data_IF_208329753451
#
_entry.id   IF_208329753451
#
_cell.length_a   1.000
_cell.length_b   1.000
_cell.length_c   1.000
_cell.angle_alpha   90.00
_cell.angle_beta   90.00
_cell.angle_gamma   90.00
#
_symmetry.space_group_name_H-M   'P 1'
#
loop_
_entity.id
_entity.type
_entity.pdbx_description
1 polymer ?
#
# COMPACT_ATOMS: atom_id res chain seq x y z
N UNK A 1 -24.83 39.92 32.98
CA UNK A 1 -25.09 38.59 32.61
C UNK A 1 -25.82 38.98 31.23
N UNK A 2 -24.99 38.09 30.30
CA UNK A 2 -24.95 38.52 28.73
C UNK A 2 -25.28 36.61 28.26
N UNK A 3 -26.43 36.15 27.80
CA UNK A 3 -26.37 34.73 26.89
C UNK A 3 -25.30 33.87 26.36
N UNK A 4 -26.00 32.64 26.30
CA UNK A 4 -25.43 31.83 25.71
C UNK A 4 -25.38 31.05 24.14
N UNK A 5 -24.29 32.04 23.61
CA UNK A 5 -23.66 32.10 21.89
C UNK A 5 -22.04 31.47 22.69
N UNK A 6 -22.12 30.05 22.93
CA UNK A 6 -20.81 29.56 23.06
C UNK A 6 -20.71 27.76 22.06
N UNK A 7 -21.44 28.75 20.96
CA UNK A 7 -21.27 27.50 19.83
C UNK A 7 -21.40 28.25 18.58
N UNK A 8 -20.46 28.82 18.02
CA UNK A 8 -20.10 28.98 16.33
C UNK A 8 -18.35 29.82 16.88
N UNK A 9 -17.25 28.57 16.49
CA UNK A 9 -16.07 29.20 16.20
C UNK A 9 -15.80 28.22 15.38
N UNK A 10 -16.40 28.14 14.03
CA UNK A 10 -15.59 27.75 12.49
C UNK A 10 -14.26 28.48 12.36
N UNK A 11 -13.13 28.43 13.12
CA UNK A 11 -11.95 29.32 12.87
C UNK A 11 -11.63 28.53 12.05
N UNK A 12 -11.14 28.43 10.91
CA UNK A 12 -10.13 28.20 10.32
C UNK A 12 -9.25 29.53 10.18
N UNK A 13 -8.28 29.13 11.81
CA UNK A 13 -7.17 30.02 12.26
C UNK A 13 -5.99 29.66 10.76
N UNK A 14 -6.01 30.54 9.84
CA UNK A 14 -5.01 30.26 8.80
C UNK A 14 -3.56 31.41 9.35
N UNK A 15 -2.94 30.73 10.97
CA UNK A 15 -1.37 31.52 11.25
C UNK A 15 -0.69 31.13 10.48
N UNK A 16 0.35 31.86 10.14
CA UNK A 16 1.83 31.21 8.45
C UNK A 16 2.09 30.27 9.34
N UNK A 17 1.91 29.11 9.33
CA UNK A 17 1.96 27.92 9.47
C UNK A 17 1.76 26.79 7.99
N UNK A 18 3.29 25.91 7.87
CA UNK A 18 3.06 25.05 6.88
C UNK A 18 1.88 24.28 7.07
N UNK A 19 1.42 24.29 6.22
CA UNK A 19 0.25 22.92 5.77
C UNK A 19 1.70 21.96 5.98
N UNK A 20 1.75 21.13 6.74
CA UNK A 20 2.01 20.03 6.46
C UNK A 20 1.25 19.14 6.31
N UNK A 21 0.96 18.61 5.28
CA UNK A 21 0.01 17.37 4.29
C UNK A 21 0.83 15.95 4.47
N UNK A 22 0.24 15.82 5.94
CA UNK A 22 0.46 14.20 6.31
C UNK A 22 -0.25 13.38 5.61
N UNK A 23 1.01 12.62 4.96
CA UNK A 23 0.49 11.51 4.64
C UNK A 23 -0.24 10.20 5.34
N UNK A 24 -1.51 10.02 4.77
CA UNK A 24 -2.20 8.57 5.76
C UNK A 24 -2.01 7.50 4.90
N UNK A 25 -1.76 6.08 5.83
CA UNK A 25 -1.52 4.94 5.39
C UNK A 25 -2.90 4.46 4.97
N UNK A 26 -2.63 4.48 3.42
CA UNK A 26 -3.84 3.76 2.65
C UNK A 26 -4.96 2.42 3.40
N UNK A 27 -5.95 2.60 3.53
CA UNK A 27 -6.90 1.79 4.11
C UNK A 27 -6.97 0.25 3.60
N UNK A 28 -6.28 -0.86 3.75
CA UNK A 28 -6.53 -1.86 2.85
C UNK A 28 -7.74 -2.81 3.46
N UNK A 29 -8.39 -2.68 4.32
CA UNK A 29 -9.50 -2.84 4.57
C UNK A 29 -9.57 -4.61 4.16
N UNK A 30 -10.40 -5.68 3.89
CA UNK A 30 -10.14 -7.20 3.97
C UNK A 30 -8.83 -7.52 3.66
N UNK A 31 -8.57 -6.94 2.32
CA UNK A 31 -6.90 -7.04 1.82
C UNK A 31 -6.06 -6.68 2.48
N UNK A 32 -5.77 -6.80 3.93
CA UNK A 32 -5.09 -6.79 5.18
C UNK A 32 -4.75 -8.22 5.79
N UNK A 33 -5.89 -9.26 5.45
CA UNK A 33 -5.75 -10.24 5.66
C UNK A 33 -4.73 -11.30 4.79
N UNK A 34 -4.98 -10.92 3.25
CA UNK A 34 -4.19 -11.13 2.05
C UNK A 34 -2.91 -11.30 2.09
N UNK A 35 -1.82 -12.18 2.05
CA UNK A 35 -0.38 -12.56 2.38
C UNK A 35 -0.30 -12.16 0.43
N UNK A 36 -0.92 -13.03 -0.17
CA UNK A 36 -0.86 -13.02 -1.70
C UNK A 36 -2.61 -12.76 -1.76
N UNK A 37 -2.66 -11.92 -2.71
CA UNK A 37 -3.84 -11.54 -3.42
C UNK A 37 -4.09 -10.82 -5.14
N UNK A 38 -4.26 -11.92 -6.08
CA UNK A 38 -4.00 -11.83 -7.73
C UNK A 38 -5.82 -11.89 -8.03
N UNK A 39 -5.43 -11.48 -8.99
CA UNK A 39 -6.60 -11.18 -10.33
C UNK A 39 -6.82 -12.38 -11.31
N UNK A 40 -6.02 -13.21 -11.41
CA UNK A 40 -6.36 -13.87 -12.76
C UNK A 40 -5.47 -15.65 -12.40
N UNK A 41 -3.93 -15.67 -11.95
CA UNK A 41 -3.33 -16.96 -11.43
C UNK A 41 -2.74 -16.35 -9.84
N UNK A 42 -2.77 -17.43 -9.25
CA UNK A 42 -1.44 -17.48 -8.49
C UNK A 42 -0.59 -18.63 -8.86
N UNK A 43 0.47 -18.37 -9.07
CA UNK A 43 1.81 -19.43 -9.48
C UNK A 43 2.83 -19.72 -8.86
N UNK A 44 3.28 -20.37 -8.25
CA UNK A 44 4.73 -20.68 -7.44
C UNK A 44 5.49 -22.10 -8.34
N UNK A 45 6.99 -22.06 -8.75
CA UNK A 45 7.71 -22.44 -9.20
C UNK A 45 8.73 -22.82 -8.61
N UNK A 46 8.69 -22.12 -7.20
CA UNK A 46 9.83 -22.89 -6.20
C UNK A 46 9.39 -23.42 -5.35
N UNK A 47 10.62 -24.37 -4.92
CA UNK A 47 10.31 -25.28 -3.89
C UNK A 47 10.29 -25.19 -2.09
N UNK A 48 10.92 -23.87 -2.23
CA UNK A 48 11.44 -23.38 -0.98
C UNK A 48 10.34 -22.13 -0.32
N UNK A 49 9.63 -21.90 -1.07
CA UNK A 49 8.52 -21.04 -1.18
C UNK A 49 7.56 -21.44 0.09
N UNK A 50 7.71 -20.31 1.32
CA UNK A 50 6.27 -20.39 2.49
C UNK A 50 5.63 -19.50 2.75
N UNK A 51 4.66 -19.03 2.26
CA UNK A 51 3.03 -18.21 2.67
C UNK A 51 3.03 -18.22 3.89
N UNK A 52 3.09 -16.89 4.79
CA UNK A 52 2.26 -16.54 5.97
C UNK A 52 1.58 -15.47 5.86
N UNK A 53 0.13 -16.33 6.31
CA UNK A 53 -1.53 -15.32 5.53
C UNK A 53 -1.70 -15.61 4.49
N UNK A 54 -3.96 -15.19 4.30
CA UNK A 54 -4.28 -15.67 3.02
C UNK A 54 -3.86 -15.69 2.31
N UNK A 55 -4.76 -16.55 1.31
CA UNK A 55 -3.88 -16.49 -0.16
C UNK A 55 -5.54 -16.02 -1.13
N UNK A 56 -5.75 -15.18 -2.03
CA UNK A 56 -6.97 -14.77 -2.70
C UNK A 56 -6.07 -14.89 -4.31
N UNK A 57 -7.38 -15.69 -4.81
CA UNK A 57 -7.11 -14.98 -6.62
C UNK A 57 -8.61 -14.66 -7.04
N UNK A 58 -9.15 -13.83 -7.42
CA UNK A 58 -10.37 -12.96 -7.73
C UNK A 58 -10.50 -12.06 -8.79
N UNK A 59 -11.05 -12.07 -10.30
CA UNK A 59 -12.39 -13.19 -10.37
C UNK A 59 -11.31 -14.03 -10.83
N UNK A 60 -10.56 -14.34 -11.25
CA UNK A 60 -9.74 -15.87 -11.21
C UNK A 60 -9.77 -16.62 -10.37
N UNK A 61 -9.63 -17.95 -10.48
CA UNK A 61 -9.84 -19.01 -9.42
C UNK A 61 -8.13 -20.29 -10.10
N UNK A 62 -7.01 -20.11 -10.95
CA UNK A 62 -6.04 -20.80 -10.78
C UNK A 62 -5.14 -20.23 -10.18
N UNK A 63 -4.67 -21.36 -9.17
CA UNK A 63 -3.80 -21.69 -8.11
C UNK A 63 -2.67 -22.93 -8.33
N UNK A 64 -1.76 -22.50 -8.74
CA UNK A 64 -1.11 -23.69 -9.11
C UNK A 64 0.77 -23.67 -8.42
N UNK A 65 1.52 -24.67 -7.96
CA UNK A 65 2.30 -25.24 -7.94
C UNK A 65 2.74 -24.66 -6.31
N UNK A 66 2.04 -24.55 -5.84
CA UNK A 66 2.21 -24.52 -3.93
C UNK A 66 2.06 -26.02 -3.69
N UNK A 67 2.74 -26.58 -2.64
CA UNK A 67 2.48 -27.88 -1.76
C UNK A 67 1.91 -27.66 -0.85
N UNK A 68 1.37 -28.65 0.09
CA UNK A 68 0.75 -28.49 1.69
C UNK A 68 1.62 -28.10 2.55
N UNK A 69 2.70 -27.74 2.29
CA UNK A 69 4.02 -26.96 3.14
C UNK A 69 4.01 -25.43 2.55
N UNK A 70 3.80 -25.06 1.79
CA UNK A 70 4.37 -23.84 1.21
C UNK A 70 3.33 -22.63 1.70
N UNK A 71 2.39 -22.97 2.28
CA UNK A 71 1.38 -21.36 2.92
C UNK A 71 1.02 -21.81 4.75
N UNK A 72 0.70 -20.79 5.16
CA UNK A 72 0.23 -20.94 6.79
C UNK A 72 -0.90 -20.31 6.17
N UNK A 73 -3.04 -20.32 5.95
CA UNK A 73 -3.59 -19.94 5.95
C UNK A 73 -4.35 -20.22 5.18
N UNK A 74 -5.67 -19.82 4.85
CA UNK A 74 -6.74 -20.26 4.32
C UNK A 74 -6.35 -19.68 2.59
N UNK A 75 -7.34 -20.53 1.46
CA UNK A 75 -6.76 -20.02 -0.02
C UNK A 75 -8.87 -19.47 -0.19
N UNK A 76 -8.77 -18.66 -1.01
CA UNK A 76 -9.96 -17.89 -1.21
C UNK A 76 -9.63 -17.77 -3.12
N UNK A 77 -10.83 -18.98 -3.52
CA UNK A 77 -10.45 -18.87 -5.28
C UNK A 77 -11.80 -18.33 -5.75
N UNK A 78 -11.84 -17.76 -6.60
CA UNK A 78 -13.06 -17.37 -7.37
C UNK A 78 -13.59 -16.32 -7.38
N UNK A 79 -14.97 -16.20 -7.73
CA UNK A 79 -15.93 -14.80 -7.78
C UNK A 79 -16.68 -15.46 -6.54
N UNK A 80 -17.17 -14.58 -5.84
CA UNK A 80 -18.28 -14.69 -4.41
C UNK A 80 -17.21 -15.26 -3.27
N UNK A 81 -15.72 -15.25 -3.21
CA UNK A 81 -15.35 -16.05 -1.69
C UNK A 81 -14.83 -14.44 -1.17
N UNK A 82 -14.16 -14.60 0.02
CA UNK A 82 -13.54 -13.43 0.50
C UNK A 82 -12.32 -12.83 -0.31
N UNK A 83 -11.83 -13.38 -1.42
CA UNK A 83 -11.23 -12.78 -2.05
C UNK A 83 -11.83 -11.80 -3.35
N UNK A 84 -12.86 -11.92 -3.24
CA UNK A 84 -13.76 -10.86 -3.91
C UNK A 84 -14.04 -9.58 -3.57
N UNK A 85 -14.20 -9.46 -1.91
CA UNK A 85 -14.56 -8.28 -0.98
C UNK A 85 -12.64 -7.43 -1.34
N UNK A 86 -11.74 -8.14 -1.08
CA UNK A 86 -10.43 -8.19 -0.71
C UNK A 86 -10.06 -7.42 -1.94
N UNK A 87 -10.51 -7.50 -3.22
CA UNK A 87 -10.07 -6.87 -4.41
C UNK A 87 -10.60 -5.48 -4.62
N UNK A 88 -12.02 -5.60 -4.00
CA UNK A 88 -12.58 -3.90 -3.83
C UNK A 88 -12.19 -3.42 -3.19
N UNK A 89 -11.53 -3.82 -2.16
CA UNK A 89 -10.99 -2.94 -0.91
C UNK A 89 -9.50 -2.33 -0.96
N UNK A 90 -8.67 -3.50 -1.93
CA UNK A 90 -7.52 -2.91 -2.14
C UNK A 90 -7.34 -2.23 -3.55
N UNK A 91 -8.90 -1.94 -4.43
CA UNK A 91 -8.75 -0.66 -5.04
C UNK A 91 -8.84 0.33 -4.87
N UNK A 92 -9.65 0.15 -3.46
CA UNK A 92 -9.89 1.62 -2.80
C UNK A 92 -8.83 2.33 -2.27
N UNK A 93 -7.93 1.05 -1.79
CA UNK A 93 -6.39 1.48 -1.07
C UNK A 93 -5.60 2.21 -2.03
N UNK A 94 -5.33 1.15 -3.43
CA UNK A 94 -4.42 2.04 -4.51
C UNK A 94 -5.22 3.70 -4.76
N UNK A 95 -6.67 3.95 -4.65
CA UNK A 95 -6.98 4.72 -5.01
C UNK A 95 -6.20 5.85 -4.06
N UNK A 96 -6.66 6.25 -2.80
CA UNK A 96 -6.33 6.69 -1.59
C UNK A 96 -4.71 7.28 -1.45
N UNK A 97 -3.48 5.52 -2.01
CA UNK A 97 -2.06 6.30 -2.12
C UNK A 97 -2.01 6.89 -3.48
N UNK A 98 -3.03 6.59 -4.71
CA UNK A 98 -2.61 7.71 -5.97
C UNK A 98 -3.27 8.99 -5.46
N UNK A 99 -4.08 9.34 -4.62
CA UNK A 99 -4.37 10.66 -3.87
C UNK A 99 -3.97 11.22 -2.94
N UNK A 100 -2.69 10.27 -2.62
CA UNK A 100 -1.75 10.90 -1.43
C UNK A 100 -0.80 12.87 -1.69
N UNK A 101 -0.87 13.57 -1.27
CA UNK A 101 0.43 14.69 -1.70
C UNK A 101 1.46 13.88 -2.01
N UNK A 102 2.07 14.39 -3.31
CA UNK A 102 3.23 14.05 -3.46
C UNK A 102 4.28 15.36 -2.68
N UNK A 103 5.55 14.28 -2.32
CA UNK A 103 6.64 14.66 -1.82
C UNK A 103 7.89 14.95 -2.67
N UNK A 104 7.61 14.63 -3.37
CA UNK A 104 9.07 14.27 -4.49
C UNK A 104 8.39 13.67 -5.74
N UNK A 105 9.24 13.66 -6.63
CA UNK A 105 9.33 13.09 -8.18
C UNK A 105 10.74 12.20 -8.36
N UNK A 106 10.96 10.94 -8.23
CA UNK A 106 12.38 10.37 -8.10
C UNK A 106 12.51 9.71 -9.83
N UNK A 107 11.65 10.00 -10.50
CA UNK A 107 11.85 9.96 -12.32
C UNK A 107 13.31 10.02 -12.44
N UNK A 108 13.29 8.43 -12.96
CA UNK A 108 14.73 8.44 -13.43
C UNK A 108 16.41 7.99 -12.39
N UNK A 109 15.78 8.40 -10.67
CA UNK A 109 16.74 8.01 -9.82
C UNK A 109 16.56 6.57 -9.78
N UNK A 110 18.03 6.03 -9.50
CA UNK A 110 17.98 4.93 -9.25
C UNK A 110 17.78 4.99 -7.21
N UNK A 111 17.42 4.55 -6.60
CA UNK A 111 17.20 4.38 -5.21
C UNK A 111 17.75 3.73 -4.88
N UNK A 112 18.73 2.71 -5.28
CA UNK A 112 20.29 2.11 -4.52
C UNK A 112 20.95 3.20 -3.80
N UNK A 113 21.25 2.76 -2.44
CA UNK A 113 21.93 3.83 -1.44
C UNK A 113 21.16 4.82 -0.71
N UNK A 114 19.96 5.16 -1.38
CA UNK A 114 19.13 6.62 -0.76
C UNK A 114 18.51 6.45 0.38
N UNK A 115 18.07 7.07 1.22
CA UNK A 115 17.91 6.98 2.94
C UNK A 115 16.74 8.11 2.87
N UNK A 116 15.39 7.44 2.80
CA UNK A 116 14.40 8.27 2.01
C UNK A 116 13.49 8.72 4.04
N UNK A 117 12.91 10.09 3.64
CA UNK A 117 11.68 10.15 4.77
C UNK A 117 10.64 9.99 4.57
N UNK A 118 9.49 9.44 5.51
CA UNK A 118 8.21 9.35 5.11
C UNK A 118 7.47 10.24 4.16
N UNK A 119 6.94 10.34 3.05
CA UNK A 119 6.90 10.35 1.79
C UNK A 119 5.97 9.71 0.92
N UNK A 120 5.36 10.26 -0.01
CA UNK A 120 5.01 10.12 -1.61
C UNK A 120 6.04 10.67 -2.40
N UNK A 121 6.38 9.51 -2.73
CA UNK A 121 7.42 9.70 -4.15
C UNK A 121 7.02 9.29 -5.21
N UNK A 122 6.81 9.66 -6.42
CA UNK A 122 5.99 9.58 -7.81
C UNK A 122 7.65 9.45 -9.02
N UNK A 123 7.17 8.20 -9.63
CA UNK A 123 7.74 7.73 -10.39
C UNK A 123 6.93 8.24 -12.47
N UNK A 124 7.45 8.97 -13.23
CA UNK A 124 6.32 8.23 -14.47
C UNK A 124 6.99 7.34 -15.64
N UNK A 125 8.19 6.30 -14.90
CA UNK A 125 7.99 5.00 -15.83
C UNK A 125 9.04 3.76 -14.84
N UNK A 126 9.79 3.92 -14.18
CA UNK A 126 10.19 2.92 -14.00
C UNK A 126 11.38 3.36 -12.11
N UNK A 127 11.47 2.58 -11.32
CA UNK A 127 11.53 2.39 -10.40
C UNK A 127 12.69 1.78 -10.14
N UNK A 128 13.71 2.02 -9.57
CA UNK A 128 15.56 0.93 -9.79
C UNK A 128 15.71 0.85 -8.66
N UNK A 129 16.54 -0.40 -8.51
CA UNK A 129 17.44 -0.48 -7.01
C UNK A 129 18.67 -1.24 -7.18
N UNK A 130 19.52 -0.31 -8.33
CA UNK A 130 20.66 -1.02 -8.91
C UNK A 130 22.09 -1.41 -8.12
N UNK A 131 22.99 -1.97 -8.60
CA UNK A 131 24.33 -2.05 -8.05
C UNK A 131 24.85 -0.76 -8.16
N UNK A 132 25.99 -0.20 -7.56
CA UNK A 132 26.88 -0.97 -6.76
C UNK A 132 26.08 -0.80 -5.06
N UNK A 133 25.03 0.09 -5.13
CA UNK A 133 24.11 -0.14 -3.79
C UNK A 133 22.93 -0.27 -3.93
N UNK A 134 23.07 -1.82 -3.56
CA UNK A 134 21.55 -2.73 -3.77
C UNK A 134 20.50 -2.41 -2.22
N UNK A 135 20.77 -1.55 -1.40
CA UNK A 135 19.91 -0.85 -0.55
C UNK A 135 19.15 0.15 -0.43
N UNK A 136 17.66 0.14 -0.40
CA UNK A 136 17.17 1.54 -0.13
C UNK A 136 16.59 1.60 1.32
N UNK A 137 17.22 2.41 1.90
CA UNK A 137 17.13 2.81 3.32
C UNK A 137 15.41 3.53 3.76
N UNK A 138 14.02 2.92 4.20
CA UNK A 138 13.14 3.73 4.77
C UNK A 138 13.50 4.19 6.23
N UNK A 139 14.00 5.82 6.75
CA UNK A 139 14.25 6.13 8.05
C UNK A 139 12.95 7.06 8.03
N UNK A 140 12.39 6.79 9.68
CA UNK A 140 11.63 7.78 10.66
C UNK A 140 9.91 7.05 10.74
N UNK A 141 9.51 7.57 11.67
CA UNK A 141 8.05 7.12 11.85
C UNK A 141 6.96 7.57 10.66
N UNK A 142 6.64 7.07 9.55
CA UNK A 142 5.52 7.49 9.25
C UNK A 142 5.35 6.93 7.83
N UNK A 143 4.26 7.32 6.85
CA UNK A 143 3.79 6.62 5.68
C UNK A 143 4.60 6.73 4.42
N UNK A 144 5.25 5.82 3.65
CA UNK A 144 5.80 5.86 2.26
C UNK A 144 5.08 5.39 1.48
N UNK A 145 5.00 6.11 0.36
CA UNK A 145 4.04 5.74 -0.64
C UNK A 145 4.91 6.00 -1.77
N UNK A 146 5.20 4.35 -2.81
CA UNK A 146 5.55 4.64 -3.84
C UNK A 146 4.89 4.72 -5.56
N UNK A 147 4.59 5.40 -6.07
CA UNK A 147 3.42 5.82 -6.81
C UNK A 147 4.13 5.60 -8.21
N UNK A 148 4.24 4.01 -9.03
CA UNK A 148 5.34 3.69 -10.12
C UNK A 148 4.55 3.85 -11.62
#
# INVERSE_FOLDING_TARGET
>A
MCSPLCNDVNIIQVHSGVVHTTISSPQLGTAAKFAILAGSTVSNAGLNTLVTGDIGNSPGGAFTGFSNKSFIGTVSLGLGTNATQAKTDLALAVRQAVEAPQSASLTGVDLGGLTLQPGMYKFASTASIAAPSAQLTLSGSGVFIFQI
#
